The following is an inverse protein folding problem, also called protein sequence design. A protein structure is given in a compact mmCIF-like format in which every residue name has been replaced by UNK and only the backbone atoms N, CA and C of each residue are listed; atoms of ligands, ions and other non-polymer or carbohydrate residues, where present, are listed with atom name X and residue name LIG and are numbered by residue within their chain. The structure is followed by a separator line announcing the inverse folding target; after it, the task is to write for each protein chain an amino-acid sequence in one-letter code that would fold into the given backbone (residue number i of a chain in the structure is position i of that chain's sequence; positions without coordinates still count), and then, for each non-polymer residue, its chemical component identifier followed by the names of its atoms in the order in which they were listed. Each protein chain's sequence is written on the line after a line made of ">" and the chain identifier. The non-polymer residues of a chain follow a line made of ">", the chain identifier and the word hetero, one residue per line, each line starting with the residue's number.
data_IF_343923402436
#
_entry.id   IF_343923402436
#
_cell.length_a   1.000
_cell.length_b   1.000
_cell.length_c   1.000
_cell.angle_alpha   90.00
_cell.angle_beta   90.00
_cell.angle_gamma   90.00
#
_symmetry.space_group_name_H-M   'P 1'
#
loop_
_entity.id
_entity.type
_entity.pdbx_description
1 polymer ?
#
# COMPACT_ATOMS: atom_id res chain seq x y z
N UNK A 1 -1.79 14.36 -14.25
CA UNK A 1 -1.09 13.79 -13.22
C UNK A 1 -0.01 12.36 -13.54
N UNK A 2 -0.89 10.89 -14.15
CA UNK A 2 0.40 10.43 -14.42
C UNK A 2 1.38 10.60 -15.19
N UNK A 3 1.35 10.90 -16.67
CA UNK A 3 2.68 11.55 -16.99
C UNK A 3 3.44 12.75 -16.67
N UNK A 4 3.12 13.33 -15.63
CA UNK A 4 3.96 14.57 -15.09
C UNK A 4 4.59 13.39 -13.96
N UNK A 5 3.57 12.66 -13.09
CA UNK A 5 4.28 12.27 -12.13
C UNK A 5 5.70 11.13 -12.51
N UNK A 6 5.38 10.67 -14.17
CA UNK A 6 6.39 9.61 -14.44
C UNK A 6 7.88 10.38 -14.53
N UNK A 7 7.12 11.61 -15.00
CA UNK A 7 8.64 12.27 -14.92
C UNK A 7 9.11 12.51 -14.07
N UNK A 8 8.30 13.09 -13.02
CA UNK A 8 9.41 13.40 -11.45
C UNK A 8 9.63 11.98 -10.92
N UNK A 9 9.17 11.13 -10.85
CA UNK A 9 9.81 9.78 -10.85
C UNK A 9 10.91 9.86 -11.73
N UNK A 10 10.78 9.60 -12.96
CA UNK A 10 12.46 10.11 -13.55
C UNK A 10 13.45 10.37 -13.49
N UNK A 11 13.20 12.16 -12.82
CA UNK A 11 14.34 12.72 -12.82
C UNK A 11 14.78 12.50 -11.35
N UNK A 12 14.18 12.18 -10.35
CA UNK A 12 14.20 11.21 -8.91
C UNK A 12 15.70 9.92 -9.21
N UNK A 13 14.97 9.43 -10.24
CA UNK A 13 15.87 7.90 -10.55
C UNK A 13 15.67 7.97 -12.05
N UNK A 14 16.81 8.06 -12.73
CA UNK A 14 17.01 8.66 -14.21
C UNK A 14 16.78 6.92 -14.74
N UNK A 15 17.01 5.75 -14.06
CA UNK A 15 17.36 4.74 -14.77
C UNK A 15 15.72 4.29 -15.18
N UNK A 16 14.36 4.87 -14.39
CA UNK A 16 13.34 4.22 -14.69
C UNK A 16 13.12 4.52 -16.31
N UNK A 17 12.37 3.67 -16.69
CA UNK A 17 11.65 3.16 -18.43
C UNK A 17 9.90 2.89 -17.77
N UNK A 18 9.63 3.55 -19.20
CA UNK A 18 7.61 3.37 -18.12
C UNK A 18 7.22 2.93 -20.15
N UNK A 19 6.04 2.28 -19.54
CA UNK A 19 5.51 1.65 -20.78
C UNK A 19 4.04 2.03 -20.30
N UNK A 20 3.49 3.74 -20.89
CA UNK A 20 2.15 4.28 -20.54
C UNK A 20 0.83 3.34 -21.78
N UNK A 21 -0.14 2.97 -21.08
CA UNK A 21 -0.95 2.59 -21.41
C UNK A 21 -2.10 3.48 -21.44
N UNK A 22 -2.96 3.61 -22.40
CA UNK A 22 -3.88 4.08 -22.69
C UNK A 22 -4.00 5.06 -24.14
N UNK A 23 -5.28 5.61 -23.99
CA UNK A 23 -5.18 6.57 -25.59
C UNK A 23 -4.22 7.39 -26.07
N UNK A 24 -3.48 6.51 -27.15
CA UNK A 24 -1.94 6.94 -27.38
C UNK A 24 -2.11 8.29 -28.08
N UNK A 25 -3.53 8.67 -28.52
CA UNK A 25 -4.07 10.15 -29.66
C UNK A 25 -3.92 11.22 -27.96
N UNK A 26 -4.27 10.70 -27.13
CA UNK A 26 -4.19 11.57 -25.86
C UNK A 26 -3.24 11.56 -25.16
N UNK A 27 -2.19 10.37 -24.94
CA UNK A 27 -0.83 10.43 -24.52
C UNK A 27 0.19 10.87 -25.15
N UNK A 28 0.33 10.95 -26.43
CA UNK A 28 1.56 11.67 -27.17
C UNK A 28 1.45 12.86 -26.76
N UNK A 29 0.70 14.13 -27.34
CA UNK A 29 0.56 15.10 -26.85
C UNK A 29 1.12 15.64 -25.37
N UNK A 30 0.87 15.34 -24.14
CA UNK A 30 1.22 14.83 -22.74
C UNK A 30 2.86 14.58 -22.63
N UNK A 31 3.34 13.62 -23.25
CA UNK A 31 4.43 12.77 -22.96
C UNK A 31 5.64 14.16 -23.98
N UNK A 32 4.94 14.80 -24.98
CA UNK A 32 6.20 15.70 -26.11
C UNK A 32 6.32 16.25 -25.18
N UNK A 33 5.09 17.14 -24.00
CA UNK A 33 5.26 18.43 -22.95
C UNK A 33 6.19 17.71 -22.01
N UNK A 34 6.86 16.95 -21.59
CA UNK A 34 8.01 16.52 -20.26
C UNK A 34 9.31 16.39 -21.10
N UNK A 35 10.07 17.15 -21.05
CA UNK A 35 11.75 17.48 -21.05
C UNK A 35 12.20 16.00 -20.66
N UNK A 36 12.53 15.36 -21.66
CA UNK A 36 13.56 14.01 -22.03
C UNK A 36 12.55 12.75 -21.75
N UNK A 37 11.61 12.94 -21.40
CA UNK A 37 10.68 11.84 -21.36
C UNK A 37 10.09 10.49 -22.42
N UNK A 38 10.21 11.59 -23.29
CA UNK A 38 9.81 10.51 -24.37
C UNK A 38 10.85 9.41 -24.94
N UNK A 39 12.24 9.83 -24.32
CA UNK A 39 13.22 9.08 -24.29
C UNK A 39 12.90 7.52 -23.61
N UNK A 40 12.43 7.82 -22.63
CA UNK A 40 11.78 6.60 -21.80
C UNK A 40 10.98 5.92 -21.48
N UNK A 41 10.10 6.38 -22.53
CA UNK A 41 8.54 6.35 -22.65
C UNK A 41 8.31 5.18 -23.86
N UNK A 42 7.35 4.22 -23.77
CA UNK A 42 6.64 3.57 -24.97
C UNK A 42 5.16 3.52 -24.37
N UNK A 43 4.43 3.99 -25.60
CA UNK A 43 3.00 4.37 -25.63
C UNK A 43 3.01 2.96 -25.77
N UNK A 44 1.36 2.26 -25.31
CA UNK A 44 0.92 1.24 -25.30
C UNK A 44 -0.77 1.38 -25.91
N UNK A 45 -0.88 1.43 -27.11
CA UNK A 45 -2.42 2.10 -26.81
C UNK A 45 -3.80 0.79 -26.41
N UNK A 46 -4.70 1.56 -25.49
CA UNK A 46 -5.53 0.65 -25.02
C UNK A 46 -6.52 1.39 -25.35
N UNK A 47 -7.63 1.02 -26.18
CA UNK A 47 -8.96 1.02 -26.98
C UNK A 47 -10.22 1.45 -25.32
N UNK A 48 -10.06 0.92 -24.48
CA UNK A 48 -10.48 0.63 -23.17
C UNK A 48 -10.28 1.55 -22.05
N UNK A 49 -11.28 1.85 -21.07
CA UNK A 49 -10.81 2.46 -19.69
C UNK A 49 -12.11 1.64 -18.94
N UNK A 50 -11.41 1.39 -17.86
CA UNK A 50 -12.35 0.96 -16.53
C UNK A 50 -12.70 1.90 -15.27
N UNK A 51 -13.79 2.34 -15.64
CA UNK A 51 -14.73 3.50 -14.80
C UNK A 51 -14.44 3.01 -13.51
N UNK A 52 -14.07 4.10 -12.98
CA UNK A 52 -14.63 4.10 -11.24
C UNK A 52 -15.31 3.55 -10.56
N UNK A 53 -16.72 3.65 -10.90
CA UNK A 53 -17.82 3.36 -10.79
C UNK A 53 -18.07 1.53 -10.92
N UNK A 54 -16.79 1.02 -12.00
CA UNK A 54 -17.34 -0.40 -12.55
C UNK A 54 -17.02 -1.43 -11.12
N UNK A 55 -18.06 -2.29 -11.32
CA UNK A 55 -18.03 -3.42 -10.38
C UNK A 55 -16.55 -4.19 -11.04
N UNK A 56 -15.95 -5.16 -10.05
CA UNK A 56 -14.60 -5.36 -9.98
C UNK A 56 -14.70 -7.02 -11.17
N UNK A 57 -16.25 -7.54 -11.06
CA UNK A 57 -16.58 -8.62 -11.78
C UNK A 57 -17.06 -8.30 -13.10
N UNK A 58 -17.35 -7.12 -13.37
CA UNK A 58 -17.75 -6.36 -14.85
C UNK A 58 -16.26 -6.18 -15.35
N UNK A 59 -15.43 -5.60 -14.70
CA UNK A 59 -14.29 -4.99 -15.08
C UNK A 59 -13.44 -5.98 -15.83
N UNK A 60 -13.05 -7.32 -14.97
CA UNK A 60 -12.97 -8.87 -15.00
C UNK A 60 -13.18 -9.20 -16.63
N UNK A 61 -14.49 -8.91 -16.68
CA UNK A 61 -14.64 -9.58 -17.98
C UNK A 61 -15.14 -8.70 -19.30
N UNK A 62 -14.94 -7.59 -19.03
CA UNK A 62 -15.42 -6.85 -20.22
C UNK A 62 -13.88 -6.12 -20.36
N UNK A 63 -13.28 -5.88 -19.61
CA UNK A 63 -12.00 -4.79 -19.61
C UNK A 63 -10.90 -5.68 -19.75
N UNK A 64 -10.41 -6.84 -20.66
CA UNK A 64 -9.39 -7.35 -21.04
C UNK A 64 -8.82 -6.31 -22.38
N UNK A 65 -9.40 -5.10 -22.78
CA UNK A 65 -8.38 -4.58 -23.59
C UNK A 65 -8.28 -3.04 -23.38
N UNK A 66 -8.48 -2.91 -21.66
CA UNK A 66 -8.37 -1.67 -20.65
C UNK A 66 -6.88 -1.63 -20.20
N UNK A 67 -6.68 -0.55 -20.75
CA UNK A 67 -4.84 0.02 -20.06
C UNK A 67 -4.88 -0.72 -19.01
N UNK A 68 -5.67 -0.78 -18.19
CA UNK A 68 -5.31 -1.30 -16.42
C UNK A 68 -5.09 -2.58 -16.46
N UNK A 69 -6.03 -3.14 -17.53
CA UNK A 69 -5.70 -4.68 -18.09
C UNK A 69 -4.22 -4.81 -18.60
N UNK A 70 -4.05 -4.49 -19.99
CA UNK A 70 -2.99 -4.24 -20.39
C UNK A 70 -1.67 -4.09 -19.44
N UNK A 71 -1.34 -3.18 -18.71
CA UNK A 71 -0.63 -2.84 -17.83
C UNK A 71 0.08 -4.03 -16.94
N UNK A 72 -1.28 -4.90 -16.60
CA UNK A 72 -1.02 -5.83 -15.62
C UNK A 72 -0.31 -7.05 -16.58
N UNK A 73 -1.14 -7.19 -17.89
CA UNK A 73 -0.27 -8.66 -18.35
C UNK A 73 1.04 -8.09 -19.11
N UNK A 74 1.55 -6.80 -19.21
CA UNK A 74 2.83 -6.76 -19.48
C UNK A 74 3.84 -6.69 -18.42
N UNK A 75 3.38 -6.73 -16.90
CA UNK A 75 3.88 -7.45 -15.73
C UNK A 75 4.01 -9.07 -15.78
N UNK A 76 2.75 -9.84 -15.57
CA UNK A 76 2.81 -10.82 -16.36
C UNK A 76 3.69 -12.05 -17.07
N UNK A 77 3.58 -10.97 -18.56
CA UNK A 77 5.16 -11.27 -19.38
C UNK A 77 6.27 -10.67 -19.09
N UNK A 78 6.83 -10.06 -18.10
CA UNK A 78 7.95 -9.56 -17.89
C UNK A 78 8.36 -9.11 -18.91
N UNK A 79 7.79 -8.00 -19.10
CA UNK A 79 7.64 -6.87 -20.18
C UNK A 79 7.85 -5.32 -19.29
N UNK A 80 7.71 -5.76 -17.83
CA UNK A 80 7.53 -4.46 -17.17
C UNK A 80 7.74 -5.21 -15.36
N UNK A 81 8.51 -4.37 -14.75
CA UNK A 81 8.78 -5.07 -13.23
C UNK A 81 7.65 -4.56 -12.63
N UNK A 82 7.25 -3.70 -12.38
CA UNK A 82 6.27 -3.17 -11.76
C UNK A 82 4.72 -3.03 -12.58
N UNK A 83 3.22 -2.30 -12.03
CA UNK A 83 2.15 -2.03 -12.48
C UNK A 83 1.98 -0.79 -11.37
N UNK A 84 2.11 0.81 -11.77
CA UNK A 84 1.20 1.82 -11.15
C UNK A 84 0.15 2.23 -11.39
N UNK A 85 -1.00 2.03 -10.91
CA UNK A 85 -2.15 2.22 -11.48
C UNK A 85 -3.00 3.37 -10.20
N UNK A 86 -4.00 5.05 -10.75
CA UNK A 86 -4.51 5.61 -10.23
C UNK A 86 -5.68 4.96 -10.05
N UNK A 87 -6.50 4.26 -11.31
CA UNK A 87 -7.56 3.61 -11.10
C UNK A 87 -8.59 2.86 -10.44
N UNK A 88 -9.42 2.37 -10.43
CA UNK A 88 -10.48 1.41 -9.63
C UNK A 88 -9.35 0.65 -8.95
N UNK A 89 -9.84 0.83 -7.63
CA UNK A 89 -9.02 -0.17 -6.68
C UNK A 89 -9.64 -1.69 -6.74
N UNK A 90 -10.85 -1.42 -6.81
CA UNK A 90 -11.22 -3.19 -6.89
C UNK A 90 -11.05 -4.21 -8.15
N UNK A 91 -11.20 -3.31 -9.06
CA UNK A 91 -10.82 -3.54 -10.51
C UNK A 91 -9.52 -3.91 -10.67
N UNK A 92 -8.69 -3.54 -10.48
CA UNK A 92 -6.96 -3.32 -10.03
C UNK A 92 -6.77 -4.68 -9.56
N UNK A 93 -7.55 -4.90 -8.04
CA UNK A 93 -7.29 -6.26 -7.00
C UNK A 93 -7.29 -7.37 -7.99
N UNK A 94 -8.70 -6.92 -8.38
CA UNK A 94 -9.71 -8.70 -8.99
C UNK A 94 -8.56 -8.97 -10.29
N UNK A 95 -8.35 -7.74 -11.20
CA UNK A 95 -6.96 -8.30 -12.51
C UNK A 95 -6.00 -8.86 -11.81
N UNK A 96 -5.39 -8.10 -10.79
CA UNK A 96 -4.05 -8.39 -10.85
C UNK A 96 -3.97 -10.00 -10.33
N UNK A 97 -5.09 -10.28 -9.49
CA UNK A 97 -5.57 -11.67 -8.82
C UNK A 97 -5.48 -12.37 -9.34
N UNK A 98 -5.92 -12.61 -10.86
CA UNK A 98 -6.40 -13.46 -12.09
C UNK A 98 -5.34 -13.27 -12.57
N UNK A 99 -4.57 -12.32 -13.29
CA UNK A 99 -3.37 -11.89 -13.91
C UNK A 99 -2.09 -12.94 -13.13
N UNK A 100 -1.87 -11.97 -12.09
CA UNK A 100 -0.26 -12.53 -11.91
C UNK A 100 -0.78 -13.32 -10.49
N UNK A 101 -1.77 -14.03 -10.24
CA UNK A 101 -1.91 -15.00 -9.37
C UNK A 101 -1.35 -14.65 -8.10
N UNK A 102 -1.28 -15.52 -6.94
CA UNK A 102 -0.78 -15.18 -5.61
C UNK A 102 0.63 -16.16 -5.87
N UNK A 103 1.28 -15.71 -4.54
CA UNK A 103 3.28 -16.21 -4.36
C UNK A 103 2.52 -17.07 -3.53
N UNK A 104 3.25 -18.46 -3.76
CA UNK A 104 3.19 -19.67 -3.12
C UNK A 104 3.22 -19.72 -1.89
N UNK A 105 2.20 -20.53 -1.00
CA UNK A 105 1.72 -20.19 0.31
C UNK A 105 0.64 -19.40 0.85
N UNK A 106 0.80 -18.39 -0.30
CA UNK A 106 -0.38 -17.35 0.06
C UNK A 106 -1.92 -17.27 -0.14
N UNK A 107 -2.76 -17.26 0.30
CA UNK A 107 -3.64 -17.47 0.23
C UNK A 107 -4.97 -16.64 -0.11
N UNK A 108 -4.56 -15.61 -0.15
CA UNK A 108 -5.14 -14.11 -0.56
C UNK A 108 -4.07 -12.76 0.20
N UNK A 109 -4.11 -11.45 -1.02
CA UNK A 109 -3.60 -10.66 -1.42
C UNK A 109 -3.84 -9.39 -0.17
N UNK A 110 -2.97 -8.83 0.22
CA UNK A 110 -3.91 -7.26 1.20
C UNK A 110 -2.91 -6.30 0.83
N UNK A 111 -4.12 -5.25 0.71
CA UNK A 111 -3.64 -3.79 0.35
C UNK A 111 -2.98 -3.26 1.84
N UNK A 112 -1.73 -2.95 1.62
CA UNK A 112 -0.50 -1.83 2.73
C UNK A 112 -0.23 -0.39 2.13
N UNK A 113 -0.30 0.31 3.25
CA UNK A 113 -0.11 1.68 2.99
C UNK A 113 0.75 2.22 4.16
N UNK A 114 1.72 3.13 4.10
CA UNK A 114 1.98 4.34 5.60
C UNK A 114 1.00 4.83 5.92
N UNK A 115 1.20 5.21 7.17
CA UNK A 115 0.64 6.34 7.52
C UNK A 115 1.65 7.36 8.45
N UNK A 116 1.17 8.57 8.50
CA UNK A 116 2.17 9.19 9.72
C UNK A 116 1.70 8.79 11.59
N UNK A 117 2.80 8.99 12.15
CA UNK A 117 2.86 8.61 13.40
C UNK A 117 3.21 9.34 14.20
N UNK A 118 3.43 10.15 15.71
CA UNK A 118 3.55 10.39 15.99
C UNK A 118 5.74 9.65 16.74
N UNK A 119 5.86 8.98 15.99
CA UNK A 119 7.34 8.11 16.35
C UNK A 119 8.07 7.93 14.91
N UNK A 120 6.97 8.36 13.64
CA UNK A 120 7.47 8.62 12.13
C UNK A 120 6.35 8.18 11.42
N UNK A 121 6.49 6.81 10.67
CA UNK A 121 5.31 6.36 10.12
C UNK A 121 5.39 5.30 10.37
N UNK A 122 4.14 3.92 10.16
CA UNK A 122 3.85 2.66 10.12
C UNK A 122 3.18 2.32 9.38
N UNK A 123 3.25 1.28 8.84
CA UNK A 123 2.64 0.61 7.62
C UNK A 123 1.09 0.27 8.81
N UNK A 124 0.09 -0.18 7.81
CA UNK A 124 -1.12 -0.84 8.15
C UNK A 124 -1.17 -2.13 6.87
N UNK A 125 -1.94 -2.63 7.20
CA UNK A 125 -2.99 -3.95 6.63
C UNK A 125 -3.65 -4.68 7.34
N UNK A 126 -4.79 -5.75 6.83
CA UNK A 126 -5.06 -5.05 5.32
C UNK A 126 -6.42 -4.09 5.49
N UNK A 127 -6.37 -3.13 4.03
CA UNK A 127 -6.84 -1.97 4.45
C UNK A 127 -8.09 -2.07 3.10
N UNK A 128 -8.66 -3.34 3.49
CA UNK A 128 -10.19 -3.70 2.17
C UNK A 128 -9.78 -4.41 1.22
N UNK A 129 -8.69 -5.05 1.01
CA UNK A 129 -8.70 -6.30 0.23
C UNK A 129 -9.33 -7.51 0.74
N UNK A 130 -9.81 -7.45 1.82
CA UNK A 130 -10.46 -8.88 2.32
C UNK A 130 -11.05 -8.23 3.38
N UNK A 131 -12.81 -8.56 3.34
CA UNK A 131 -13.24 -7.63 4.67
C UNK A 131 -13.55 -9.22 5.50
N UNK A 132 -13.43 -10.43 5.42
CA UNK A 132 -13.06 -11.60 6.54
C UNK A 132 -11.88 -12.01 6.52
N UNK A 133 -10.81 -11.83 7.71
CA UNK A 133 -9.82 -12.93 7.20
C UNK A 133 -9.77 -14.13 8.84
N UNK A 134 -9.28 -15.23 8.03
CA UNK A 134 -9.04 -16.22 9.05
C UNK A 134 -7.92 -16.41 9.65
N UNK A 135 -7.41 -17.21 10.60
CA UNK A 135 -5.81 -16.76 11.21
C UNK A 135 -4.65 -17.16 10.11
N UNK A 136 -4.73 -18.00 9.18
CA UNK A 136 -3.59 -17.74 8.80
C UNK A 136 -3.61 -16.88 7.74
N UNK A 137 -4.42 -16.33 7.52
CA UNK A 137 -4.36 -14.71 6.55
C UNK A 137 -3.59 -14.06 7.41
N UNK A 138 -4.05 -13.56 8.64
CA UNK A 138 -3.20 -12.73 9.78
C UNK A 138 -1.94 -13.13 10.00
N UNK A 139 -1.43 -14.34 10.35
CA UNK A 139 -0.33 -14.50 9.95
C UNK A 139 0.88 -14.42 9.24
N UNK A 140 -0.02 -14.76 7.51
CA UNK A 140 0.34 -14.43 6.26
C UNK A 140 0.93 -12.70 6.54
N UNK A 141 -0.38 -11.80 6.66
CA UNK A 141 -0.04 -10.29 6.76
C UNK A 141 0.75 -9.71 7.55
N UNK A 142 0.87 -10.69 8.47
CA UNK A 142 2.13 -10.37 9.44
C UNK A 142 3.68 -9.99 9.07
N UNK A 143 3.97 -11.40 8.19
CA UNK A 143 4.84 -11.46 7.67
C UNK A 143 5.02 -10.57 5.94
N UNK A 144 4.09 -10.70 5.68
CA UNK A 144 4.13 -9.87 4.49
C UNK A 144 4.17 -8.10 4.42
N UNK A 145 3.26 -7.85 5.93
CA UNK A 145 3.83 -6.49 6.54
C UNK A 145 5.17 -6.69 7.08
N UNK A 146 5.64 -6.79 7.61
CA UNK A 146 7.08 -7.12 8.17
C UNK A 146 8.42 -7.09 6.98
N UNK A 147 7.94 -7.95 6.10
CA UNK A 147 9.18 -7.94 4.64
C UNK A 147 9.12 -6.17 4.06
N UNK A 148 7.20 -5.62 4.04
CA UNK A 148 7.27 -4.33 3.68
C UNK A 148 7.76 -3.09 4.01
N UNK A 149 7.84 -3.68 5.42
CA UNK A 149 8.31 -2.57 6.52
C UNK A 149 10.05 -1.95 6.47
N UNK A 150 10.57 -3.50 6.44
CA UNK A 150 12.10 -3.93 6.46
C UNK A 150 12.50 -3.09 5.13
N UNK A 151 11.98 -3.18 3.74
CA UNK A 151 12.12 -2.31 2.67
C UNK A 151 11.83 -0.79 2.65
N UNK A 152 11.36 -0.29 3.28
CA UNK A 152 10.74 0.77 3.28
C UNK A 152 10.99 1.76 4.25
N UNK A 153 11.21 1.21 5.47
CA UNK A 153 11.68 1.63 6.51
C UNK A 153 13.14 1.26 7.08
N UNK A 154 13.97 0.69 6.15
CA UNK A 154 15.45 0.45 6.34
C UNK A 154 15.37 -0.36 7.54
N UNK A 155 14.59 -1.15 8.46
CA UNK A 155 14.64 -1.63 9.75
C UNK A 155 14.87 -3.62 9.25
N UNK A 156 15.90 -4.03 9.73
CA UNK A 156 16.17 -5.64 9.65
C UNK A 156 15.43 -6.39 10.77
N UNK A 157 14.42 -6.25 11.78
CA UNK A 157 13.88 -6.17 12.51
C UNK A 157 12.66 -5.37 12.77
N UNK A 158 11.48 -5.05 11.80
CA UNK A 158 10.32 -4.42 12.28
C UNK A 158 9.55 -4.89 13.75
N UNK A 159 8.82 -3.88 14.27
CA UNK A 159 7.81 -4.60 15.08
C UNK A 159 6.56 -4.83 14.87
N UNK A 160 6.02 -5.62 15.02
CA UNK A 160 4.70 -6.24 13.98
C UNK A 160 3.59 -6.23 15.42
N UNK A 161 2.26 -5.64 15.03
CA UNK A 161 1.37 -5.74 16.33
C UNK A 161 -0.10 -6.04 15.53
N UNK A 162 -0.97 -7.17 16.52
CA UNK A 162 -2.19 -7.07 15.87
C UNK A 162 -2.92 -6.02 16.32
N UNK A 163 -3.75 -5.75 15.25
CA UNK A 163 -4.98 -4.52 16.11
C UNK A 163 -6.13 -6.01 16.79
N UNK A 164 -6.76 -5.21 17.87
CA UNK A 164 -7.62 -5.75 18.81
C UNK A 164 -7.82 -4.52 19.81
N UNK A 165 -9.16 -5.37 20.57
CA UNK A 165 -9.93 -4.30 21.13
C UNK A 165 -9.30 -4.30 22.71
N UNK A 166 -8.28 -4.77 23.57
CA UNK A 166 -7.16 -4.58 23.97
C UNK A 166 -6.17 -5.29 23.85
N UNK A 167 -4.91 -4.74 24.92
CA UNK A 167 -3.68 -5.41 25.09
C UNK A 167 -3.46 -6.68 25.58
N UNK A 168 -4.33 -7.00 26.57
CA UNK A 168 -4.31 -8.41 27.08
C UNK A 168 -4.79 -9.64 26.18
N UNK A 169 -3.95 -10.69 26.72
CA UNK A 169 -3.72 -12.02 25.68
C UNK A 169 -5.53 -12.58 25.89
N UNK A 170 -6.33 -12.42 27.14
CA UNK A 170 -8.03 -12.76 26.75
C UNK A 170 -8.71 -12.33 26.05
N UNK A 171 -8.19 -10.89 25.23
CA UNK A 171 -8.96 -10.00 24.66
C UNK A 171 -9.32 -10.24 23.46
N UNK A 172 -10.40 -9.65 22.69
CA UNK A 172 -10.83 -9.87 21.33
C UNK A 172 -11.31 -11.32 20.94
N UNK A 173 -11.28 -11.52 19.69
CA UNK A 173 -11.81 -12.89 18.94
C UNK A 173 -10.93 -13.96 18.88
N UNK A 174 -11.71 -15.05 18.48
CA UNK A 174 -10.60 -16.09 19.01
C UNK A 174 -9.60 -15.99 17.41
N UNK A 175 -9.99 -15.53 16.21
CA UNK A 175 -9.35 -15.46 15.09
C UNK A 175 -7.82 -14.73 15.55
N UNK A 176 -8.10 -13.50 15.88
CA UNK A 176 -7.02 -12.98 16.25
C UNK A 176 -5.96 -13.23 17.59
N UNK A 177 -6.96 -14.32 18.86
CA UNK A 177 -5.87 -14.56 19.75
C UNK A 177 -4.98 -15.95 19.16
N UNK A 178 -5.62 -16.67 18.45
CA UNK A 178 -4.87 -17.42 17.82
C UNK A 178 -3.76 -17.53 16.64
N UNK A 179 -4.01 -16.19 15.63
CA UNK A 179 -2.98 -15.48 15.31
C UNK A 179 -1.86 -15.02 15.95
N UNK A 180 -2.14 -14.65 17.14
CA UNK A 180 -0.96 -13.95 18.18
C UNK A 180 -0.40 -14.94 18.68
N UNK A 181 -0.73 -16.08 19.21
CA UNK A 181 -0.20 -17.45 19.48
C UNK A 181 0.69 -18.15 18.81
N UNK A 182 0.26 -17.93 17.38
CA UNK A 182 1.46 -18.55 16.47
C UNK A 182 2.71 -17.68 16.28
N UNK A 183 2.23 -16.19 15.89
CA UNK A 183 3.31 -15.37 15.81
C UNK A 183 4.12 -15.66 16.89
N UNK A 184 4.00 -15.54 18.42
CA UNK A 184 4.66 -15.84 19.43
C UNK A 184 5.00 -17.16 19.55
N UNK A 185 4.86 -17.98 18.79
CA UNK A 185 5.58 -19.55 18.99
C UNK A 185 6.97 -19.43 17.55
N UNK A 186 6.55 -18.51 16.84
CA UNK A 186 7.29 -18.65 15.44
C UNK A 186 8.95 -18.13 15.27
N UNK A 187 9.65 -18.80 14.86
CA UNK A 187 10.69 -18.07 14.71
C UNK A 187 11.12 -17.23 13.63
N UNK A 188 10.53 -15.97 13.13
CA UNK A 188 10.09 -15.07 12.67
C UNK A 188 11.44 -13.57 12.59
N UNK A 189 11.08 -13.15 11.21
CA UNK A 189 12.73 -12.03 11.11
C UNK A 189 12.01 -10.47 11.59
N UNK A 190 11.10 -10.71 12.02
CA UNK A 190 10.73 -9.59 12.81
C UNK A 190 10.20 -9.87 14.62
N UNK A 191 10.01 -8.74 14.97
CA UNK A 191 9.66 -8.27 16.55
C UNK A 191 8.10 -8.70 16.78
N UNK A 192 7.21 -9.41 17.24
CA UNK A 192 6.27 -9.29 17.45
C UNK A 192 5.52 -9.07 18.80
N UNK A 193 5.19 -8.09 18.75
CA UNK A 193 4.84 -7.38 20.07
C UNK A 193 3.71 -7.62 20.82
N UNK A 194 2.86 -8.40 20.07
CA UNK A 194 1.57 -8.96 20.72
C UNK A 194 0.53 -8.29 20.07
N UNK A 195 -0.28 -7.62 21.06
CA UNK A 195 -1.75 -7.07 21.04
C UNK A 195 -1.84 -5.49 21.48
N UNK A 196 -2.35 -4.79 19.68
CA UNK A 196 -2.36 -2.99 19.71
C UNK A 196 -3.39 -2.61 19.78
N UNK A 197 -3.78 -1.56 20.17
CA UNK A 197 -5.20 -0.85 20.23
C UNK A 197 -5.50 0.01 19.46
N UNK A 198 -6.71 0.95 18.77
CA UNK A 198 -6.77 1.55 17.79
C UNK A 198 -5.73 3.23 18.30
N UNK A 199 -5.56 3.65 19.41
CA UNK A 199 -5.05 4.29 19.74
C UNK A 199 -3.28 4.81 19.72
N UNK A 200 -2.64 3.50 20.44
CA UNK A 200 -1.43 2.87 19.43
C UNK A 200 -1.29 3.43 18.02
N UNK A 201 -2.14 3.37 17.30
CA UNK A 201 -2.27 3.65 15.60
C UNK A 201 -1.82 5.21 15.41
N UNK A 202 -2.06 6.03 16.10
CA UNK A 202 -1.44 7.59 15.72
C UNK A 202 -0.02 7.44 16.67
N UNK A 203 -0.36 6.85 17.84
CA UNK A 203 1.12 6.87 18.34
C UNK A 203 2.11 6.56 17.98
N UNK A 204 2.05 5.24 16.71
CA UNK A 204 2.88 4.29 16.28
C UNK A 204 3.91 3.34 16.89
N UNK A 205 3.27 2.98 18.31
CA UNK A 205 3.72 1.85 19.12
C UNK A 205 4.44 0.40 17.85
N UNK A 206 4.36 0.16 16.88
CA UNK A 206 4.57 -0.48 16.43
C UNK A 206 4.99 -0.20 15.11
N UNK A 207 5.84 -0.68 14.36
CA UNK A 207 6.03 -0.59 12.67
C UNK A 207 5.36 -1.01 11.63
N UNK A 208 3.91 -2.15 11.69
CA UNK A 208 3.61 -2.63 11.32
C UNK A 208 1.86 -2.95 12.15
N UNK A 209 0.84 -2.73 11.72
CA UNK A 209 -0.04 -2.96 12.71
C UNK A 209 -1.18 -3.88 11.45
N UNK A 210 -1.21 -5.39 11.85
CA UNK A 210 -1.84 -5.90 11.13
C UNK A 210 -3.29 -6.44 11.58
N UNK A 211 -4.70 -6.19 10.29
CA UNK A 211 -5.95 -5.92 10.98
C UNK A 211 -6.79 -7.28 9.74
N UNK A 212 -7.69 -7.48 9.51
CA UNK A 212 -8.85 -7.72 8.63
C UNK A 212 -8.84 -6.06 7.60
N UNK A 213 -9.13 -6.02 6.62
CA UNK A 213 -9.46 -5.49 5.65
C UNK A 213 -11.05 -4.40 6.11
N UNK A 214 -11.70 -5.11 6.86
CA UNK A 214 -12.94 -4.39 7.29
C UNK A 214 -12.37 -3.08 8.49
N UNK A 215 -11.60 -3.89 9.21
CA UNK A 215 -11.50 -3.06 10.25
C UNK A 215 -10.64 -1.61 10.07
N UNK A 216 -9.24 -2.81 8.77
CA UNK A 216 -8.19 -1.67 8.39
C UNK A 216 -8.77 -0.38 7.62
N UNK A 217 -9.92 -0.65 6.82
CA UNK A 217 -10.32 -0.04 5.71
C UNK A 217 -11.43 1.88 6.81
N UNK A 218 -11.57 1.00 8.23
CA UNK A 218 -12.79 1.61 8.92
C UNK A 218 -11.18 2.65 9.43
N UNK A 219 -10.24 2.05 10.34
CA UNK A 219 -9.11 2.72 10.58
C UNK A 219 -8.56 3.83 9.96
N UNK A 220 -7.97 3.56 8.82
CA UNK A 220 -7.54 4.02 7.46
C UNK A 220 -8.53 5.13 7.10
N UNK A 221 -9.88 5.69 7.12
CA UNK A 221 -11.31 6.35 6.58
C UNK A 221 -11.11 7.27 7.84
N UNK A 222 -10.70 6.76 9.16
CA UNK A 222 -11.03 7.66 10.35
C UNK A 222 -9.87 8.45 10.34
N UNK A 223 -8.34 7.59 10.51
CA UNK A 223 -7.50 9.29 10.60
C UNK A 223 -8.00 9.66 9.51
N UNK A 224 -8.02 9.90 8.19
CA UNK A 224 -7.98 10.13 7.31
C UNK A 224 -9.38 11.52 7.59
N UNK A 225 -10.47 11.07 8.00
CA UNK A 225 -11.19 12.03 8.14
C UNK A 225 -11.21 13.28 9.56
N UNK A 226 -10.45 12.07 10.70
CA UNK A 226 -9.85 13.13 11.48
C UNK A 226 -8.89 14.32 11.47
N UNK A 227 -8.01 14.06 10.38
CA UNK A 227 -7.46 15.04 9.99
C UNK A 227 -7.72 15.88 9.14
N UNK A 228 -8.85 15.98 8.50
CA UNK A 228 -9.65 16.60 7.49
C UNK A 228 -10.02 17.47 8.33
N UNK A 229 -10.87 17.10 9.33
CA UNK A 229 -11.57 17.33 10.54
C UNK A 229 -10.78 18.42 11.57
N UNK A 230 -9.40 18.04 12.15
CA UNK A 230 -8.74 19.26 12.74
C UNK A 230 -8.27 20.26 11.99
N UNK A 231 -7.58 19.95 10.30
CA UNK A 231 -7.75 20.73 9.48
C UNK A 231 -8.64 21.84 9.54
N UNK A 232 -9.96 21.73 9.41
CA UNK A 232 -11.08 22.44 9.33
C UNK A 232 -10.76 23.13 10.61
N UNK A 233 -11.11 22.96 11.72
CA UNK A 233 -11.23 23.67 12.89
C UNK A 233 -10.04 24.50 12.93
N UNK A 234 -8.35 24.22 12.72
CA UNK A 234 -7.00 25.05 12.89
C UNK A 234 -7.71 26.00 11.52
N UNK A 235 -8.16 25.86 10.49
CA UNK A 235 -8.48 26.71 9.48
C UNK A 235 -9.10 27.68 9.81
N UNK A 236 -10.59 27.59 10.67
CA UNK A 236 -11.19 28.33 11.30
C UNK A 236 -11.23 29.00 12.18
N UNK A 237 -10.40 28.59 13.28
CA UNK A 237 -9.92 29.09 14.32
C UNK A 237 -8.48 30.39 13.72
N UNK A 238 -8.11 30.39 13.05
CA UNK A 238 -7.57 31.01 12.43
C UNK A 238 -7.72 32.13 11.85
N UNK A 239 -8.90 32.02 10.67
CA UNK A 239 -9.86 33.48 10.30
C UNK A 239 -10.97 33.64 10.93
N UNK A 240 -10.77 33.70 12.25
CA UNK A 240 -12.05 33.89 13.36
C UNK A 240 -11.85 35.29 13.50
N UNK A 241 -10.56 36.00 13.14
CA UNK A 241 -9.78 37.28 14.06
C UNK A 241 -8.64 37.58 13.12
N UNK A 242 -8.85 39.59 12.84
CA UNK A 242 -7.66 40.03 12.21
C UNK A 242 -6.24 39.11 13.13
N UNK A 243 -6.30 39.31 14.53
CA UNK A 243 -5.24 39.05 15.36
C UNK A 243 -5.02 37.41 15.72
N UNK A 244 -5.94 36.57 15.28
CA UNK A 244 -5.72 34.97 15.04
C UNK A 244 -5.05 35.01 13.61
N UNK A 245 -5.27 35.69 12.48
CA UNK A 245 -4.58 35.70 11.29
C UNK A 245 -3.52 36.03 11.19
N UNK A 246 -3.38 37.30 11.75
CA UNK A 246 -1.53 37.51 12.75
C UNK A 246 -0.80 36.56 13.37
N UNK A 247 -1.37 35.57 14.37
CA UNK A 247 -0.87 34.95 14.67
C UNK A 247 -0.65 33.79 13.75
N UNK A 248 -1.82 33.39 12.96
CA UNK A 248 -1.27 32.47 11.99
C UNK A 248 -0.10 32.49 10.98
N UNK A 249 0.16 33.83 10.52
CA UNK A 249 1.10 34.61 9.91
C UNK A 249 3.09 33.94 10.82
N UNK A 250 3.14 34.42 11.74
CA UNK A 250 4.07 34.02 12.94
C UNK A 250 4.00 32.31 12.62
N UNK A 251 2.99 31.57 12.87
CA UNK A 251 3.06 30.24 13.33
C UNK A 251 3.24 29.45 11.84
N UNK A 252 3.30 30.24 10.78
CA UNK A 252 2.90 29.69 9.10
C UNK A 252 4.68 29.08 8.89
N UNK A 253 5.87 28.78 9.42
CA UNK A 253 6.78 27.87 9.26
C UNK A 253 6.51 26.53 10.24
N UNK A 254 6.41 26.36 11.36
CA UNK A 254 5.54 25.36 12.19
C UNK A 254 4.43 24.93 11.51
N UNK A 255 3.66 25.41 11.22
CA UNK A 255 1.91 24.66 10.66
C UNK A 255 2.85 24.19 9.54
N UNK A 256 3.27 24.91 8.56
CA UNK A 256 4.07 23.95 7.67
C UNK A 256 5.03 22.93 7.54
N UNK A 257 5.46 22.96 8.65
CA UNK A 257 5.89 21.49 9.11
C UNK A 257 5.41 20.86 9.39
N UNK A 258 4.23 20.70 9.88
CA UNK A 258 3.05 19.73 10.63
C UNK A 258 2.41 19.24 9.60
N UNK A 259 1.82 20.21 7.97
CA UNK A 259 1.20 19.88 7.14
C UNK A 259 2.30 18.82 6.06
N UNK A 260 3.19 18.92 6.44
CA UNK A 260 4.34 18.30 4.99
C UNK A 260 4.25 17.00 5.99
N UNK A 261 4.63 16.68 7.29
CA UNK A 261 4.42 15.46 7.71
C UNK A 261 3.23 14.85 7.74
N UNK A 262 1.93 15.07 7.82
CA UNK A 262 0.79 14.56 7.52
C UNK A 262 0.10 14.67 5.68
N UNK A 263 0.87 15.23 4.72
CA UNK A 263 0.62 15.64 3.45
C UNK A 263 0.66 14.29 3.07
N UNK A 264 -0.48 13.59 2.41
CA UNK A 264 -1.20 12.75 1.80
C UNK A 264 -0.43 12.28 0.71
N UNK A 265 0.04 13.05 0.15
CA UNK A 265 1.10 12.69 -1.12
C UNK A 265 2.15 12.20 -0.66
N UNK A 266 3.12 12.40 0.65
CA UNK A 266 3.98 11.81 0.93
C UNK A 266 3.62 10.05 1.37
N UNK A 267 3.07 9.77 1.34
CA UNK A 267 2.15 8.30 1.72
C UNK A 267 1.45 7.64 0.75
N UNK A 268 1.46 8.51 -0.48
CA UNK A 268 0.73 7.49 -1.71
C UNK A 268 1.30 6.22 -2.24
N UNK A 269 0.64 5.24 -2.39
CA UNK A 269 1.37 4.26 -2.97
C UNK A 269 0.99 2.62 -2.21
N UNK A 270 -0.57 2.34 -2.13
CA UNK A 270 -0.79 1.68 -1.41
C UNK A 270 -0.42 0.13 -2.71
N UNK A 271 0.26 -0.79 -1.87
CA UNK A 271 0.56 -1.81 -2.21
C UNK A 271 -0.04 -3.05 -1.99
N UNK A 272 -0.77 -3.78 -3.53
CA UNK A 272 -1.09 -5.52 -3.06
C UNK A 272 0.02 -6.12 -2.09
N UNK A 273 0.28 -6.43 -1.62
CA UNK A 273 1.10 -7.29 -1.54
C UNK A 273 0.33 -9.16 -1.31
N UNK A 274 1.75 -9.97 -1.74
CA UNK A 274 1.14 -11.47 -2.09
C UNK A 274 0.79 -11.55 -3.27
N UNK A 275 0.69 -10.70 -4.22
CA UNK A 275 0.90 -11.08 -5.79
C UNK A 275 2.11 -11.18 -6.53
N UNK A 276 1.97 -12.92 -7.67
CA UNK A 276 2.87 -12.55 -7.96
C UNK A 276 3.62 -11.48 -8.81
N UNK A 277 3.64 -10.18 -8.82
CA UNK A 277 4.26 -9.62 -9.18
C UNK A 277 3.87 -8.21 -8.60
N UNK A 278 4.48 -6.79 -8.36
CA UNK A 278 4.62 -5.44 -8.06
C UNK A 278 3.46 -5.07 -8.72
N UNK A 279 2.48 -4.72 -7.52
CA UNK A 279 1.19 -3.83 -8.35
C UNK A 279 0.93 -2.60 -7.00
N UNK A 280 0.92 -1.24 -7.60
CA UNK A 280 0.72 -0.15 -6.51
C UNK A 280 -0.39 0.31 -6.97
N UNK A 281 -0.94 0.96 -6.08
CA UNK A 281 -2.14 1.46 -6.54
C UNK A 281 -1.89 3.36 -5.82
N UNK A 282 -1.81 4.10 -6.85
CA UNK A 282 -2.38 5.25 -6.69
C UNK A 282 -3.38 5.75 -6.00
N UNK A 283 -3.90 6.97 -5.43
CA UNK A 283 -4.76 7.31 -5.24
C UNK A 283 -5.65 8.13 -6.04
N UNK A 284 -6.56 7.67 -6.35
CA UNK A 284 -7.18 8.82 -7.80
C UNK A 284 -7.31 10.28 -7.81
N UNK A 285 -7.40 10.93 -6.60
CA UNK A 285 -7.65 12.27 -6.71
C UNK A 285 -5.73 12.83 -6.27
N UNK A 286 -5.02 12.17 -6.25
CA UNK A 286 -3.54 12.92 -5.83
C UNK A 286 -3.14 13.50 -7.04
N UNK A 287 -1.95 14.50 -7.14
CA UNK A 287 -1.35 14.92 -8.09
C UNK A 287 -0.06 14.43 -8.27
N UNK A 288 0.81 15.40 -9.31
CA UNK A 288 2.14 14.35 -9.88
C UNK A 288 2.80 13.94 -8.94
N UNK A 289 3.31 14.48 -7.84
CA UNK A 289 4.09 14.25 -6.64
C UNK A 289 3.73 13.20 -6.15
N UNK A 290 2.41 13.17 -5.39
CA UNK A 290 1.80 11.47 -4.71
C UNK A 290 2.07 10.78 -5.88
N UNK A 291 1.49 10.41 -7.04
CA UNK A 291 2.11 9.50 -8.18
C UNK A 291 3.36 9.10 -8.51
N UNK A 292 4.22 10.11 -7.89
CA UNK A 292 5.66 9.93 -8.46
C UNK A 292 6.15 9.13 -7.51
N UNK A 293 5.58 9.24 -5.95
CA UNK A 293 5.87 8.63 -4.75
C UNK A 293 5.64 7.55 -4.94
N UNK A 294 4.36 6.65 -5.43
CA UNK A 294 3.31 5.59 -6.11
C UNK A 294 4.65 4.75 -6.61
N UNK A 295 5.28 5.67 -7.56
CA UNK A 295 6.10 5.05 -8.39
C UNK A 295 7.45 4.59 -7.46
N UNK A 296 8.03 5.25 -6.83
CA UNK A 296 9.16 5.15 -5.50
C UNK A 296 8.66 3.65 -5.23
N UNK A 297 7.54 3.71 -4.58
CA UNK A 297 7.19 2.22 -3.50
C UNK A 297 7.25 1.83 -4.90
N UNK A 298 7.01 1.13 -6.02
CA UNK A 298 7.12 0.32 -6.88
C UNK A 298 8.33 -0.18 -6.92
N UNK A 299 9.47 0.95 -7.30
CA UNK A 299 10.82 1.03 -7.31
C UNK A 299 11.49 0.27 -6.14
N UNK A 300 11.26 0.51 -4.99
CA UNK A 300 12.00 0.39 -4.08
C UNK A 300 11.43 -1.49 -3.85
N UNK A 301 10.30 -1.73 -4.08
CA UNK A 301 10.05 -3.17 -4.01
C UNK A 301 10.61 -4.15 -5.22
N UNK A 302 10.68 -3.50 -5.94
CA UNK A 302 11.53 -4.30 -7.33
C UNK A 302 13.15 -4.60 -7.15
N UNK A 303 13.91 -3.29 -6.51
CA UNK A 303 15.44 -3.65 -6.28
C UNK A 303 15.81 -4.32 -5.00
N UNK A 304 14.52 -4.28 -3.91
CA UNK A 304 15.01 -4.73 -3.09
C UNK A 304 14.11 -6.36 -2.94
N UNK A 305 13.91 -6.77 -4.24
CA UNK A 305 13.24 -8.19 -4.12
C UNK A 305 12.13 -8.62 -3.42
N UNK A 306 11.09 -7.66 -3.21
CA UNK A 306 10.46 -7.96 -2.17
C UNK A 306 9.71 -9.41 -1.96
N UNK A 307 9.45 -10.18 -3.45
CA UNK A 307 8.36 -11.28 -3.59
C UNK A 307 9.73 -12.27 -2.87
N UNK A 308 10.91 -12.10 -3.12
CA UNK A 308 12.01 -13.34 -2.66
C UNK A 308 12.04 -13.69 -1.63
N UNK A 309 11.71 -12.07 -0.98
CA UNK A 309 11.90 -11.90 1.28
C UNK A 309 10.54 -12.62 1.19
N UNK A 310 9.46 -11.98 0.90
CA UNK A 310 8.35 -12.60 1.34
C UNK A 310 8.43 -14.47 1.22
N UNK A 311 8.85 -14.59 0.32
CA UNK A 311 9.03 -16.33 0.01
C UNK A 311 10.15 -17.02 1.30
N UNK A 312 10.95 -16.34 1.83
CA UNK A 312 12.05 -16.74 2.72
C UNK A 312 11.38 -17.08 3.68
N UNK A 313 10.71 -15.33 4.15
CA UNK A 313 10.19 -15.74 5.64
C UNK A 313 8.85 -16.58 5.63
N UNK A 314 7.91 -16.55 4.68
CA UNK A 314 6.99 -17.83 4.65
C UNK A 314 7.50 -19.53 4.78
N UNK A 315 8.58 -19.76 4.13
CA UNK A 315 9.35 -21.15 4.68
C UNK A 315 9.78 -21.38 6.10
N UNK A 316 10.08 -20.42 6.52
CA UNK A 316 10.39 -19.98 8.29
C UNK A 316 9.71 -20.15 9.03
N UNK A 317 8.53 -19.92 8.42
CA UNK A 317 6.93 -19.74 9.25
C UNK A 317 6.38 -21.01 9.18
N UNK A 318 6.43 -21.73 8.36
CA UNK A 318 5.90 -23.42 8.06
C UNK A 318 6.40 -24.11 9.23
N UNK A 319 5.49 -24.54 9.47
CA UNK A 319 5.73 -25.71 11.19
C UNK A 319 6.70 -26.88 10.18
N UNK A 320 8.13 -27.21 10.40
CA UNK A 320 8.45 -28.40 10.29
C UNK A 320 7.68 -29.13 9.86
N UNK A 321 7.38 -29.52 8.49
CA UNK A 321 6.54 -30.82 8.21
C UNK A 321 6.45 -32.15 9.34
N UNK A 322 5.06 -32.08 10.28
CA UNK A 322 4.82 -33.03 10.60
C UNK A 322 5.42 -34.48 9.81
N UNK A 323 6.30 -35.07 10.20
CA UNK A 323 6.94 -36.55 9.38
C UNK A 323 5.56 -37.19 9.89
N UNK A 324 5.11 -37.57 8.44
CA UNK A 324 4.53 -38.68 8.21
C UNK A 324 4.74 -39.86 9.09
N UNK A 325 3.99 -39.88 9.63
CA UNK A 325 4.39 -41.31 11.21
C UNK A 325 2.92 -41.83 11.64
N UNK A 326 3.35 -43.19 10.79
CA UNK A 326 2.59 -44.10 11.04
C UNK A 326 1.27 -43.36 11.30
N UNK A 327 0.42 -44.12 10.61
CA UNK A 327 -0.66 -44.87 9.93
C UNK A 327 -0.59 -46.44 9.65
N UNK A 328 0.03 -47.47 10.73
CA UNK A 328 -0.35 -48.88 10.75
C UNK A 328 -1.49 -49.57 11.33
#
# INVERSE_FOLDING_TARGET
>A
MVVEGAQLARQRHPGLRFMLFGDEVRLRPLVARQAGLAEAVELCHAEQVIDDTDKPSQALRRGRQSSMRLAIDAVDQGRADAVVSAGNTGALMAMAKVVLRMQEGIARPAMITFFPTLSGRSAMLDLGANIECDVDNLVQFAIMGAAFARIELGKERPTVGLLNVGSEDLKGNETVKAAGQILRDSDLEFEFHGFVEGDDIGAGTVDVFVTDGFTGNIALKALEGTSRLYTGFLNQAFRSSLMAGLGYLLARPAINAVRRRVDPREHNGAMFVGLDGVVVKSHGGTDSIGFANAVGVALDMVEERFKERIQADLRRCAPAAIPEAAVS
#
